data_IF_266830965890
#
_entry.id   IF_266830965890
#
_cell.length_a   1.000
_cell.length_b   1.000
_cell.length_c   1.000
_cell.angle_alpha   90.00
_cell.angle_beta   90.00
_cell.angle_gamma   90.00
#
_symmetry.space_group_name_H-M   'P 1'
#
loop_
_entity.id
_entity.type
_entity.pdbx_description
1 polymer ?
#
# COMPACT_ATOMS: atom_id res chain seq x y z
N UNK A 1 -68.17 25.01 -8.57
CA UNK A 1 -69.09 26.05 -7.61
C UNK A 1 -68.47 26.16 -6.45
N UNK A 2 -68.75 27.48 -5.62
CA UNK A 2 -68.56 27.68 -4.23
C UNK A 2 -67.84 26.87 -3.19
N UNK A 3 -66.46 27.92 -2.48
CA UNK A 3 -66.32 28.85 -2.08
C UNK A 3 -67.39 28.39 -0.65
N UNK A 4 -66.89 28.74 0.44
CA UNK A 4 -65.74 29.24 1.28
C UNK A 4 -65.65 29.39 3.05
N UNK A 5 -65.08 29.76 4.16
CA UNK A 5 -64.26 31.02 4.04
C UNK A 5 -63.34 30.60 5.30
N UNK A 6 -62.11 31.60 5.21
CA UNK A 6 -61.84 32.40 6.13
C UNK A 6 -62.19 32.52 7.71
N UNK A 7 -61.08 32.55 9.08
CA UNK A 7 -59.86 33.86 8.97
C UNK A 7 -59.32 32.91 10.31
N UNK A 8 -58.39 33.81 10.82
CA UNK A 8 -58.21 35.17 10.70
C UNK A 8 -56.46 35.84 11.30
N UNK A 9 -55.62 36.34 11.04
CA UNK A 9 -54.31 36.77 11.14
C UNK A 9 -53.79 37.81 12.34
N UNK A 10 -52.67 37.74 13.12
CA UNK A 10 -51.98 39.23 13.41
C UNK A 10 -50.55 38.64 13.61
N UNK A 11 -49.50 38.61 12.65
CA UNK A 11 -48.69 40.31 12.82
C UNK A 11 -47.81 40.51 14.73
N UNK A 12 -46.82 40.33 14.71
CA UNK A 12 -45.45 40.73 14.49
C UNK A 12 -44.54 41.17 15.23
N UNK A 13 -42.81 40.99 14.42
CA UNK A 13 -41.96 42.23 15.34
C UNK A 13 -41.71 41.89 16.98
N UNK A 14 -40.66 41.63 17.47
CA UNK A 14 -39.32 41.87 16.94
C UNK A 14 -37.96 42.06 17.80
N UNK A 15 -36.86 41.83 17.45
CA UNK A 15 -35.89 42.65 18.49
C UNK A 15 -35.54 41.83 19.58
N UNK A 16 -34.32 41.17 20.08
CA UNK A 16 -32.88 41.48 19.58
C UNK A 16 -31.81 41.58 20.56
N UNK A 17 -31.54 40.54 21.42
CA UNK A 17 -30.08 40.84 22.35
C UNK A 17 -30.45 41.70 23.36
N UNK A 18 -28.51 41.82 23.80
CA UNK A 18 -27.60 40.83 24.23
C UNK A 18 -27.50 40.50 25.68
N UNK A 19 -26.25 40.33 26.14
CA UNK A 19 -24.94 39.76 26.89
C UNK A 19 -25.12 39.40 28.45
N UNK A 20 -24.12 38.69 29.38
CA UNK A 20 -24.13 38.25 30.31
C UNK A 20 -23.88 36.41 30.32
N UNK A 21 -22.66 36.24 30.30
CA UNK A 21 -21.64 36.20 31.04
C UNK A 21 -21.79 35.58 32.32
N UNK A 22 -21.90 34.02 33.16
CA UNK A 22 -20.49 33.86 33.93
C UNK A 22 -20.65 32.27 34.13
N UNK A 23 -19.91 31.42 34.72
CA UNK A 23 -19.89 30.47 35.49
C UNK A 23 -18.86 30.56 36.66
N UNK A 24 -19.64 30.14 37.96
CA UNK A 24 -18.70 29.46 38.08
C UNK A 24 -19.92 28.28 39.25
N UNK A 25 -19.42 26.73 39.43
CA UNK A 25 -20.07 26.04 40.08
C UNK A 25 -20.28 25.68 41.45
N UNK A 26 -20.93 25.47 42.38
CA UNK A 26 -20.74 24.55 43.23
C UNK A 26 -21.77 23.58 43.89
N UNK A 27 -21.56 22.45 44.03
CA UNK A 27 -22.20 21.40 44.82
C UNK A 27 -23.72 21.45 45.86
N UNK A 28 -24.11 19.46 45.96
CA UNK A 28 -24.90 19.23 46.81
C UNK A 28 -26.33 18.97 46.68
N UNK A 29 -26.87 18.02 46.95
CA UNK A 29 -26.64 16.76 47.51
C UNK A 29 -27.68 15.65 47.42
N UNK A 30 -27.75 14.19 47.26
CA UNK A 30 -28.71 13.56 47.69
C UNK A 30 -28.53 12.26 46.84
N UNK A 31 -28.14 10.94 47.14
CA UNK A 31 -28.61 9.70 46.92
C UNK A 31 -29.89 8.94 47.94
N UNK A 32 -30.39 8.08 47.50
CA UNK A 32 -29.98 6.65 48.05
C UNK A 32 -29.47 5.53 47.04
N UNK A 33 -28.82 4.40 47.81
CA UNK A 33 -28.46 3.37 47.33
C UNK A 33 -29.36 2.67 47.05
N UNK A 34 -29.36 1.24 46.19
CA UNK A 34 -29.79 0.08 46.50
C UNK A 34 -28.19 -1.03 46.21
N UNK A 35 -28.77 -2.22 47.24
CA UNK A 35 -27.31 -3.49 47.29
C UNK A 35 -27.63 -4.04 46.17
N UNK A 36 -26.47 -5.07 46.26
CA UNK A 36 -26.17 -5.91 45.19
C UNK A 36 -26.71 -7.22 46.49
N UNK A 37 -26.80 -8.63 45.56
CA UNK A 37 -26.55 -9.93 46.52
C UNK A 37 -26.05 -10.51 45.67
N UNK A 38 -24.65 -11.27 46.45
CA UNK A 38 -24.26 -12.56 45.59
C UNK A 38 -24.69 -13.37 45.97
N UNK A 39 -24.25 -15.02 45.71
CA UNK A 39 -24.12 -15.81 46.23
C UNK A 39 -23.11 -16.83 46.28
N UNK A 40 -22.20 -17.35 47.00
CA UNK A 40 -20.85 -18.11 46.69
C UNK A 40 -20.89 -19.41 47.53
N UNK A 41 -20.53 -20.29 46.72
CA UNK A 41 -19.14 -21.46 47.61
C UNK A 41 -20.21 -22.85 47.63
N UNK A 42 -20.30 -23.88 47.11
CA UNK A 42 -20.78 -25.03 47.01
C UNK A 42 -20.44 -26.78 46.77
N UNK A 43 -18.69 -26.74 47.33
CA UNK A 43 -18.28 -27.81 46.86
C UNK A 43 -19.08 -28.98 47.31
N UNK A 44 -18.60 -30.32 45.98
CA UNK A 44 -18.94 -31.91 46.62
C UNK A 44 -18.25 -32.64 45.76
N UNK A 45 -17.75 -33.65 45.98
CA UNK A 45 -17.02 -34.55 45.38
C UNK A 45 -17.80 -36.13 44.74
N UNK A 46 -17.41 -36.51 44.07
CA UNK A 46 -17.85 -38.17 43.53
C UNK A 46 -18.60 -37.99 42.36
N UNK A 47 -18.14 -38.84 41.65
CA UNK A 47 -17.22 -40.06 40.83
C UNK A 47 -18.27 -41.11 40.12
N UNK A 48 -17.46 -41.68 39.39
CA UNK A 48 -17.38 -43.12 38.88
C UNK A 48 -18.50 -43.45 37.41
N UNK A 49 -17.54 -43.67 36.17
CA UNK A 49 -18.22 -44.71 35.85
C UNK A 49 -19.65 -44.78 34.85
N UNK A 50 -19.94 -45.12 33.89
CA UNK A 50 -21.03 -45.15 33.36
C UNK A 50 -20.96 -45.20 31.28
N UNK A 51 -20.44 -46.96 30.59
CA UNK A 51 -20.16 -47.23 29.48
C UNK A 51 -21.71 -47.01 28.79
N UNK A 52 -21.58 -46.41 27.41
CA UNK A 52 -22.51 -46.51 26.73
C UNK A 52 -22.22 -46.12 24.82
N UNK A 53 -21.70 -47.21 24.53
CA UNK A 53 -21.77 -47.01 22.90
C UNK A 53 -22.83 -46.82 21.86
N UNK A 54 -22.54 -46.31 20.76
CA UNK A 54 -23.58 -45.35 20.08
C UNK A 54 -23.53 -46.09 18.63
N UNK A 55 -23.20 -46.98 18.05
CA UNK A 55 -23.58 -47.62 16.51
C UNK A 55 -24.33 -46.77 15.38
N UNK A 56 -23.97 -46.47 14.58
CA UNK A 56 -24.99 -45.91 14.02
C UNK A 56 -24.70 -45.56 12.33
N UNK A 57 -24.53 -46.78 11.55
CA UNK A 57 -24.20 -46.26 10.09
C UNK A 57 -25.30 -46.50 8.62
N UNK A 58 -24.66 -45.64 7.73
CA UNK A 58 -26.12 -45.02 6.93
C UNK A 58 -26.58 -45.88 5.85
N UNK A 59 -27.81 -45.32 5.14
CA UNK A 59 -28.65 -46.15 4.29
C UNK A 59 -27.65 -45.75 3.21
N UNK A 60 -27.70 -47.11 2.01
CA UNK A 60 -27.50 -46.51 0.63
C UNK A 60 -28.92 -46.70 0.09
N UNK A 61 -29.74 -46.06 -1.10
CA UNK A 61 -30.18 -46.76 -2.25
C UNK A 61 -30.50 -46.29 -3.57
N UNK A 62 -30.34 -47.11 -3.89
CA UNK A 62 -30.61 -47.12 -5.49
C UNK A 62 -30.40 -48.82 -5.96
N UNK A 63 -30.76 -48.80 -7.41
CA UNK A 63 -31.40 -48.21 -8.22
C UNK A 63 -32.59 -48.72 -9.59
N UNK A 64 -33.26 -47.91 -10.42
CA UNK A 64 -33.67 -48.14 -11.88
C UNK A 64 -34.06 -47.18 -12.61
N UNK A 65 -33.43 -47.17 -14.19
CA UNK A 65 -33.30 -46.26 -14.91
C UNK A 65 -35.04 -46.03 -16.02
N UNK A 66 -34.79 -45.59 -17.13
CA UNK A 66 -33.87 -45.81 -18.02
C UNK A 66 -33.79 -44.23 -19.08
N UNK A 67 -33.10 -44.05 -19.89
CA UNK A 67 -32.97 -42.99 -20.75
C UNK A 67 -33.81 -43.23 -22.46
N UNK A 68 -33.52 -42.19 -22.70
CA UNK A 68 -33.75 -42.35 -24.43
C UNK A 68 -32.72 -41.67 -25.23
N UNK A 69 -32.28 -41.77 -26.27
CA UNK A 69 -31.23 -41.88 -27.25
C UNK A 69 -32.17 -40.77 -28.53
N UNK A 70 -31.71 -39.92 -29.28
CA UNK A 70 -32.31 -39.23 -30.36
C UNK A 70 -31.09 -38.18 -31.12
N UNK A 71 -30.52 -38.76 -32.68
CA UNK A 71 -30.10 -37.89 -33.08
C UNK A 71 -30.08 -38.74 -34.84
N UNK A 72 -30.32 -38.08 -36.46
CA UNK A 72 -29.42 -36.73 -36.49
C UNK A 72 -29.98 -36.01 -37.43
N UNK A 73 -30.02 -34.43 -37.73
CA UNK A 73 -31.09 -33.96 -39.69
C UNK A 73 -29.72 -33.41 -39.74
N UNK A 74 -28.79 -32.45 -40.80
CA UNK A 74 -28.77 -31.73 -41.43
C UNK A 74 -29.16 -31.43 -42.80
N UNK A 75 -28.67 -30.19 -43.42
CA UNK A 75 -27.29 -29.88 -43.86
C UNK A 75 -27.14 -28.41 -44.72
N UNK A 76 -25.84 -27.93 -43.88
CA UNK A 76 -25.09 -26.58 -45.23
C UNK A 76 -25.62 -26.49 -46.19
N UNK A 77 -25.08 -25.10 -47.09
CA UNK A 77 -24.32 -24.75 -46.66
C UNK A 77 -24.23 -23.47 -47.07
N UNK A 78 -22.41 -22.41 -46.36
CA UNK A 78 -21.62 -21.83 -47.86
C UNK A 78 -20.43 -21.10 -47.54
N UNK A 79 -19.48 -21.97 -47.75
CA UNK A 79 -17.99 -21.04 -48.25
C UNK A 79 -17.52 -19.61 -47.62
N UNK A 80 -16.22 -19.15 -47.30
CA UNK A 80 -15.23 -20.40 -47.51
C UNK A 80 -13.85 -19.78 -47.88
N UNK A 81 -12.69 -20.68 -47.43
CA UNK A 81 -11.52 -20.62 -48.15
C UNK A 81 -10.58 -19.90 -47.41
N UNK A 82 -9.14 -19.87 -46.90
CA UNK A 82 -8.44 -21.57 -46.86
C UNK A 82 -7.12 -21.30 -46.86
N UNK A 83 -6.39 -22.25 -46.30
CA UNK A 83 -4.81 -23.16 -46.92
C UNK A 83 -3.88 -22.28 -45.59
N UNK A 84 -2.90 -23.04 -44.91
CA UNK A 84 -2.08 -24.18 -45.87
C UNK A 84 -1.59 -24.75 -44.22
N UNK A 85 -1.66 -25.76 -43.80
CA UNK A 85 -0.43 -26.89 -43.23
C UNK A 85 0.96 -27.23 -43.93
N UNK A 86 2.03 -27.11 -42.94
CA UNK A 86 2.63 -27.82 -43.30
C UNK A 86 3.64 -28.61 -42.16
N UNK A 87 3.65 -29.74 -42.65
CA UNK A 87 4.55 -31.05 -42.07
C UNK A 87 5.98 -30.67 -42.90
N UNK A 88 7.40 -31.29 -42.41
CA UNK A 88 8.47 -31.32 -42.49
C UNK A 88 8.77 -32.42 -41.30
N UNK A 89 8.97 -33.28 -42.10
CA UNK A 89 9.83 -34.73 -41.34
C UNK A 89 11.00 -34.36 -41.62
N UNK A 90 12.20 -34.66 -40.73
CA UNK A 90 13.29 -35.31 -41.39
C UNK A 90 14.00 -35.96 -40.11
N UNK A 91 15.17 -36.88 -40.36
CA UNK A 91 15.62 -37.77 -39.26
C UNK A 91 17.10 -37.49 -39.28
N UNK A 92 18.01 -37.08 -38.18
CA UNK A 92 19.24 -37.90 -37.85
C UNK A 92 19.76 -37.53 -36.55
N UNK A 93 19.65 -38.59 -35.34
CA UNK A 93 20.49 -39.77 -35.38
C UNK A 93 22.01 -38.54 -35.01
N UNK A 94 22.57 -38.56 -34.28
CA UNK A 94 23.71 -39.12 -33.50
C UNK A 94 24.02 -39.72 -32.01
N UNK A 95 23.93 -40.66 -31.97
CA UNK A 95 24.46 -41.24 -30.37
C UNK A 95 25.89 -41.73 -30.56
N UNK A 96 26.69 -40.97 -29.35
CA UNK A 96 28.07 -41.28 -28.96
C UNK A 96 27.35 -41.75 -27.25
N UNK A 97 27.96 -42.67 -26.89
CA UNK A 97 27.87 -43.21 -25.69
C UNK A 97 29.58 -43.71 -25.14
N UNK A 98 29.85 -43.10 -24.57
CA UNK A 98 31.33 -43.62 -23.76
C UNK A 98 31.29 -42.81 -22.45
N UNK A 99 30.75 -43.56 -21.62
CA UNK A 99 31.73 -44.41 -20.59
C UNK A 99 32.80 -43.75 -19.41
N UNK A 100 32.21 -43.78 -18.44
CA UNK A 100 33.77 -43.89 -17.40
C UNK A 100 34.47 -42.56 -16.80
N UNK A 101 34.67 -42.37 -15.64
CA UNK A 101 35.46 -41.09 -15.73
C UNK A 101 35.43 -40.64 -13.90
N UNK A 102 35.14 -41.08 -12.94
CA UNK A 102 34.84 -41.24 -11.43
C UNK A 102 35.61 -42.27 -10.58
N UNK A 103 35.75 -42.17 -9.81
CA UNK A 103 36.66 -41.47 -8.47
C UNK A 103 37.60 -41.21 -7.80
N UNK A 104 37.91 -40.34 -7.29
CA UNK A 104 38.27 -40.64 -5.93
C UNK A 104 38.91 -38.77 -5.67
N UNK A 105 38.45 -38.62 -3.81
CA UNK A 105 38.96 -37.77 -3.14
C UNK A 105 39.82 -37.79 -2.04
N UNK A 106 40.82 -36.55 -1.18
CA UNK A 106 41.02 -36.40 -0.58
C UNK A 106 41.30 -34.42 -0.74
N UNK A 107 41.60 -33.60 0.44
CA UNK A 107 42.07 -33.67 1.88
C UNK A 107 41.40 -33.05 2.87
N UNK A 108 41.18 -33.51 4.07
CA UNK A 108 40.68 -33.36 4.86
C UNK A 108 41.83 -32.41 5.66
N UNK A 109 42.23 -31.09 6.42
CA UNK A 109 42.79 -30.82 7.79
C UNK A 109 41.95 -30.89 8.86
N UNK A 110 42.05 -31.28 9.98
CA UNK A 110 41.70 -30.96 10.93
C UNK A 110 42.30 -30.10 12.02
N UNK A 111 42.28 -29.81 13.24
CA UNK A 111 43.04 -28.94 14.08
C UNK A 111 43.22 -27.44 13.94
N UNK A 112 43.38 -26.82 15.18
CA UNK A 112 42.74 -27.01 16.40
C UNK A 112 42.31 -26.42 17.24
N UNK A 113 42.01 -26.43 18.39
CA UNK A 113 40.54 -26.23 19.73
C UNK A 113 40.16 -24.86 19.80
N UNK A 114 38.83 -24.18 19.84
CA UNK A 114 38.75 -23.22 20.68
C UNK A 114 39.89 -21.99 22.00
N UNK A 115 39.52 -20.83 21.91
CA UNK A 115 39.63 -20.76 23.22
C UNK A 115 38.57 -20.21 24.03
N UNK A 116 38.70 -20.77 25.33
CA UNK A 116 37.56 -19.91 26.37
C UNK A 116 38.31 -18.96 27.40
N UNK A 117 37.66 -18.00 27.49
CA UNK A 117 38.03 -17.01 28.22
C UNK A 117 37.54 -15.53 28.19
N UNK A 118 37.02 -14.76 29.14
CA UNK A 118 36.35 -14.83 30.37
C UNK A 118 35.11 -13.92 30.65
N UNK A 119 34.52 -14.61 31.81
CA UNK A 119 33.37 -13.88 32.67
C UNK A 119 34.15 -12.56 33.01
N UNK A 120 33.73 -11.81 33.05
CA UNK A 120 33.79 -10.71 34.21
C UNK A 120 32.56 -10.14 34.23
N UNK A 121 31.85 -10.43 35.71
CA UNK A 121 31.26 -9.72 36.44
C UNK A 121 31.54 -9.51 38.11
N UNK A 122 32.13 -9.20 39.07
CA UNK A 122 30.87 -8.13 39.72
C UNK A 122 31.12 -6.63 39.77
N UNK A 123 30.02 -5.70 40.32
CA UNK A 123 30.35 -4.63 40.72
C UNK A 123 28.99 -4.02 41.25
N UNK A 124 28.50 -4.03 42.64
CA UNK A 124 27.12 -3.91 43.03
C UNK A 124 27.64 -2.56 43.35
N UNK A 125 27.06 -1.55 43.44
CA UNK A 125 26.82 0.32 43.47
C UNK A 125 25.62 0.47 44.30
N UNK A 126 25.34 0.76 45.31
CA UNK A 126 23.96 1.49 45.80
C UNK A 126 23.86 2.81 45.26
N UNK A 127 22.46 3.27 44.54
CA UNK A 127 21.46 4.05 45.18
C UNK A 127 21.62 5.51 45.09
N UNK A 128 21.02 6.63 44.01
CA UNK A 128 20.61 7.97 44.59
C UNK A 128 19.34 8.13 43.68
N UNK A 129 18.44 8.90 44.63
CA UNK A 129 17.23 9.46 44.07
C UNK A 129 17.53 10.84 43.36
N UNK A 130 17.13 11.11 42.20
CA UNK A 130 16.75 12.43 41.84
C UNK A 130 15.50 12.62 40.91
N UNK A 131 14.42 13.51 41.38
CA UNK A 131 13.60 13.38 40.63
C UNK A 131 13.55 13.73 38.64
N UNK A 132 12.78 13.54 38.10
CA UNK A 132 12.46 13.90 37.02
C UNK A 132 11.50 15.18 37.16
N UNK A 133 11.81 16.02 36.30
CA UNK A 133 11.20 17.72 35.97
C UNK A 133 10.80 17.39 35.08
N UNK A 134 9.26 17.84 34.61
CA UNK A 134 9.21 17.75 32.98
C UNK A 134 9.62 18.89 32.32
N UNK A 135 10.23 19.19 30.95
CA UNK A 135 10.43 20.66 30.19
C UNK A 135 9.11 21.17 30.01
N UNK A 136 8.85 22.62 30.00
CA UNK A 136 7.44 23.20 29.65
C UNK A 136 7.61 23.91 28.43
N UNK A 137 6.64 23.83 27.67
CA UNK A 137 6.33 24.31 26.18
C UNK A 137 6.49 25.77 26.14
N UNK A 138 7.87 26.06 25.50
CA UNK A 138 7.92 27.20 24.89
C UNK A 138 6.92 28.10 23.61
N UNK A 139 5.94 28.65 23.83
CA UNK A 139 5.20 29.53 23.21
C UNK A 139 6.45 30.41 21.73
N UNK A 140 6.14 30.98 20.74
CA UNK A 140 6.71 31.84 19.67
C UNK A 140 5.64 32.64 19.20
N UNK A 141 5.33 33.80 19.07
CA UNK A 141 4.97 34.77 18.44
C UNK A 141 5.34 35.79 17.45
N UNK A 142 4.80 36.06 16.47
CA UNK A 142 5.69 36.63 15.33
C UNK A 142 5.81 38.32 15.38
N UNK A 143 7.52 38.41 15.03
CA UNK A 143 8.07 39.51 15.02
C UNK A 143 8.04 40.42 13.67
N UNK A 144 7.76 41.31 13.38
CA UNK A 144 8.25 42.15 11.86
C UNK A 144 9.50 42.58 11.71
N UNK A 145 10.23 42.79 10.75
CA UNK A 145 11.53 42.87 9.88
C UNK A 145 11.65 44.44 10.18
N UNK A 146 13.41 44.46 10.50
CA UNK A 146 14.08 45.93 10.11
C UNK A 146 14.71 46.14 8.73
N UNK A 147 14.85 46.98 8.32
CA UNK A 147 15.01 47.79 7.06
C UNK A 147 16.56 48.25 6.69
N UNK A 148 17.25 47.71 5.76
CA UNK A 148 18.63 48.62 5.45
C UNK A 148 20.22 49.06 5.80
N UNK A 149 20.76 48.76 4.74
CA UNK A 149 22.29 49.16 5.52
C UNK A 149 23.27 48.49 4.60
N UNK A 150 23.53 49.22 3.22
CA UNK A 150 24.80 48.87 2.60
C UNK A 150 26.25 49.73 3.18
N UNK A 151 27.25 48.73 3.49
CA UNK A 151 28.61 49.72 3.79
C UNK A 151 29.65 49.61 2.44
N UNK A 152 30.33 49.92 1.83
CA UNK A 152 31.24 50.08 0.82
C UNK A 152 32.24 49.67 0.93
N UNK A 153 33.04 48.83 0.52
CA UNK A 153 34.45 48.51 0.21
C UNK A 153 36.00 48.71 0.80
N UNK A 154 36.62 48.17 0.98
CA UNK A 154 37.98 47.82 1.17
C UNK A 154 38.86 47.37 0.00
N UNK A 155 39.97 48.00 -0.18
CA UNK A 155 41.17 47.60 -1.20
C UNK A 155 42.24 46.25 -0.42
N UNK A 156 42.86 45.94 -1.16
CA UNK A 156 44.21 45.24 -0.91
C UNK A 156 44.93 45.14 -2.11
N UNK A 157 46.42 45.76 -1.91
CA UNK A 157 47.40 45.89 -2.37
C UNK A 157 47.94 44.37 -3.48
N UNK A 158 48.41 44.86 -4.43
CA UNK A 158 48.90 43.98 -5.65
C UNK A 158 50.06 43.43 -5.59
N UNK A 159 50.59 42.29 -6.49
CA UNK A 159 52.04 41.78 -6.71
C UNK A 159 52.09 41.74 -8.67
N UNK A 160 53.21 42.24 -9.17
CA UNK A 160 53.39 42.16 -10.38
C UNK A 160 53.60 40.87 -10.77
N UNK A 161 53.19 40.33 -12.26
CA UNK A 161 53.74 39.39 -12.88
C UNK A 161 53.87 40.13 -14.55
N UNK A 162 55.14 40.40 -14.66
CA UNK A 162 55.70 40.72 -15.99
C UNK A 162 54.62 40.22 -17.79
N UNK A 163 54.52 41.19 -18.39
CA UNK A 163 53.71 40.42 -19.92
C UNK A 163 54.89 39.73 -20.46
N UNK A 164 53.45 39.10 -21.41
CA UNK A 164 54.09 38.33 -22.52
C UNK A 164 53.21 38.91 -24.23
N UNK A 165 53.82 38.28 -25.18
CA UNK A 165 53.17 39.33 -26.07
C UNK A 165 51.54 39.17 -26.74
N UNK A 166 51.46 40.35 -27.66
CA UNK A 166 49.84 40.64 -27.94
C UNK A 166 49.58 39.70 -28.97
N UNK A 167 48.40 38.34 -28.95
CA UNK A 167 47.92 37.91 -30.14
C UNK A 167 46.44 38.23 -30.33
N UNK A 168 46.51 39.20 -30.78
CA UNK A 168 44.67 39.92 -32.02
C UNK A 168 44.52 38.68 -32.56
N UNK A 169 44.03 37.53 -32.06
CA UNK A 169 42.56 36.88 -32.48
C UNK A 169 41.54 37.69 -32.67
N UNK A 170 41.30 38.27 -34.22
CA UNK A 170 39.94 38.88 -34.32
C UNK A 170 38.72 37.50 -34.00
N UNK A 171 38.12 38.31 -32.98
CA UNK A 171 36.67 37.65 -32.87
C UNK A 171 35.60 37.68 -34.00
N UNK A 172 35.21 36.58 -34.87
CA UNK A 172 34.26 37.11 -36.05
C UNK A 172 32.54 37.17 -35.03
N UNK A 173 32.65 39.09 -35.83
CA UNK A 173 30.97 39.16 -35.78
C UNK A 173 30.15 38.20 -36.04
N UNK A 174 28.72 38.09 -35.20
CA UNK A 174 27.60 37.31 -35.64
C UNK A 174 27.28 36.14 -34.42
N UNK A 175 27.12 36.25 -33.68
CA UNK A 175 25.51 35.81 -33.37
C UNK A 175 25.11 36.89 -32.15
N UNK A 176 23.74 36.88 -32.96
CA UNK A 176 22.55 37.28 -31.99
C UNK A 176 22.38 36.25 -30.38
N UNK A 177 22.49 37.03 -29.40
CA UNK A 177 22.61 36.50 -28.35
C UNK A 177 20.31 36.36 -28.36
N UNK A 178 20.11 35.74 -29.55
CA UNK A 178 18.24 35.26 -28.88
C UNK A 178 18.61 34.69 -27.05
N UNK A 179 17.44 36.11 -26.24
CA UNK A 179 16.95 35.21 -25.08
C UNK A 179 16.07 33.66 -25.00
N UNK A 180 17.66 33.50 -24.33
CA UNK A 180 16.87 31.96 -24.13
C UNK A 180 15.89 32.32 -23.32
N UNK A 181 14.51 32.16 -23.60
CA UNK A 181 13.30 32.47 -23.16
C UNK A 181 13.10 31.40 -21.80
N UNK A 182 13.42 31.80 -20.48
CA UNK A 182 14.07 31.29 -19.17
C UNK A 182 11.73 31.00 -18.93
N UNK A 183 11.43 29.79 -19.71
CA UNK A 183 10.52 29.16 -19.35
C UNK A 183 10.71 29.00 -17.66
N UNK A 184 9.91 30.12 -16.89
CA UNK A 184 10.30 30.21 -15.52
C UNK A 184 9.87 28.82 -15.11
N UNK A 185 10.35 28.28 -14.04
CA UNK A 185 10.19 26.41 -13.23
C UNK A 185 9.30 26.17 -12.91
N UNK A 186 8.50 25.25 -13.93
CA UNK A 186 7.06 24.85 -13.60
C UNK A 186 6.80 24.90 -11.69
N UNK A 187 5.85 25.79 -11.48
CA UNK A 187 6.30 26.19 -10.14
C UNK A 187 6.00 24.25 -9.47
N UNK A 188 6.59 24.09 -8.44
CA UNK A 188 7.23 23.03 -8.40
C UNK A 188 5.48 21.63 -7.69
N UNK A 189 5.48 21.34 -8.58
CA UNK A 189 3.90 21.02 -8.39
C UNK A 189 4.08 19.37 -7.80
N UNK A 190 2.53 19.46 -7.15
CA UNK A 190 2.86 18.33 -5.96
C UNK A 190 1.43 17.43 -6.40
N UNK A 191 1.42 16.50 -6.82
CA UNK A 191 -0.19 16.20 -7.11
C UNK A 191 -0.99 15.42 -5.79
N UNK A 192 0.18 15.22 -5.01
CA UNK A 192 -0.67 15.04 -3.62
C UNK A 192 -1.17 15.95 -3.02
N UNK A 193 -0.12 17.12 -3.48
CA UNK A 193 -0.84 18.42 -2.49
C UNK A 193 -1.73 19.14 -3.18
N UNK A 194 -2.06 19.08 -4.59
CA UNK A 194 -3.20 19.53 -5.53
C UNK A 194 -4.41 19.27 -5.11
N UNK A 195 -4.07 17.47 -5.22
CA UNK A 195 -5.53 16.59 -4.97
C UNK A 195 -6.25 16.70 -3.22
N UNK A 196 -5.53 17.18 -2.67
CA UNK A 196 -6.05 17.37 -1.50
C UNK A 196 -6.31 19.22 -1.07
N UNK A 197 -5.61 20.16 -1.68
CA UNK A 197 -6.27 21.17 -1.74
C UNK A 197 -7.50 21.34 -2.89
N UNK A 198 -7.23 20.52 -3.54
CA UNK A 198 -8.81 20.34 -4.39
C UNK A 198 -9.91 19.71 -3.75
N UNK A 199 -9.87 18.95 -2.53
CA UNK A 199 -10.80 18.54 -2.03
C UNK A 199 -10.94 17.14 -2.61
N UNK A 200 -10.17 16.44 -3.14
CA UNK A 200 -10.46 14.92 -4.11
C UNK A 200 -10.79 13.98 -3.53
N UNK A 201 -12.30 13.52 -3.70
CA UNK A 201 -12.58 12.09 -2.99
C UNK A 201 -11.53 11.03 -3.33
N UNK A 202 -11.21 10.22 -2.38
CA UNK A 202 -9.96 9.17 -2.38
C UNK A 202 -11.13 7.81 -2.34
N UNK A 203 -12.47 7.97 -1.60
CA UNK A 203 -13.06 6.38 -1.94
C UNK A 203 -13.53 6.20 -3.55
N UNK A 204 -13.43 4.93 -3.67
CA UNK A 204 -13.68 4.46 -4.79
C UNK A 204 -12.28 4.50 -5.46
N UNK A 205 -11.33 4.29 -5.05
CA UNK A 205 -9.99 4.24 -5.58
C UNK A 205 -9.14 3.44 -5.76
N UNK A 206 -9.43 2.44 -4.86
CA UNK A 206 -8.46 1.37 -4.65
C UNK A 206 -8.18 0.48 -6.14
N UNK A 207 -6.68 0.06 -6.38
CA UNK A 207 -6.44 -0.88 -7.10
C UNK A 207 -7.77 -2.04 -7.65
N UNK A 208 -8.28 -1.84 -8.48
CA UNK A 208 -9.08 -3.23 -9.12
C UNK A 208 -8.50 -4.98 -9.55
N UNK A 209 -7.30 -4.62 -9.16
CA UNK A 209 -6.51 -5.82 -9.97
C UNK A 209 -7.02 -7.01 -8.89
N UNK A 210 -7.47 -8.03 -9.32
CA UNK A 210 -7.82 -9.59 -8.04
C UNK A 210 -6.73 -10.17 -7.95
N UNK A 211 -5.89 -10.51 -8.65
CA UNK A 211 -4.35 -11.38 -8.49
C UNK A 211 -3.48 -10.28 -8.83
N UNK A 212 -2.64 -10.80 -7.68
CA UNK A 212 -1.48 -9.74 -7.15
C UNK A 212 0.11 -10.65 -6.86
N UNK A 213 1.10 -10.21 -7.76
CA UNK A 213 2.01 -10.80 -7.46
C UNK A 213 2.98 -9.76 -6.54
N UNK A 214 3.99 -10.35 -5.70
CA UNK A 214 4.82 -9.73 -4.83
C UNK A 214 5.97 -10.13 -4.58
N UNK A 215 7.24 -9.64 -5.65
CA UNK A 215 8.79 -10.09 -5.51
C UNK A 215 9.88 -9.18 -4.91
N UNK A 216 10.09 -9.85 -4.19
CA UNK A 216 11.55 -8.88 -3.26
C UNK A 216 12.17 -8.67 -4.32
N UNK A 217 12.76 -7.53 -4.62
CA UNK A 217 13.96 -6.51 -5.98
C UNK A 217 15.04 -5.45 -4.68
N UNK A 218 15.67 -5.54 -4.11
CA UNK A 218 15.96 -4.51 -2.95
C UNK A 218 16.55 -3.83 -3.77
N UNK A 219 16.79 -3.76 -5.25
CA UNK A 219 17.28 -2.68 -6.11
C UNK A 219 16.65 -1.26 -6.02
N UNK A 220 17.06 -0.38 -6.62
CA UNK A 220 16.37 1.24 -8.05
C UNK A 220 15.11 0.93 -8.32
N UNK A 221 14.16 0.62 -8.21
CA UNK A 221 13.46 1.11 -9.57
C UNK A 221 13.26 2.23 -10.29
N UNK A 222 12.95 1.81 -11.72
CA UNK A 222 12.34 3.59 -12.40
C UNK A 222 11.30 3.22 -12.64
N UNK A 223 10.57 4.21 -13.82
CA UNK A 223 9.49 4.62 -14.05
C UNK A 223 8.38 3.45 -14.06
N UNK A 224 9.34 2.72 -14.90
CA UNK A 224 7.91 1.01 -15.24
C UNK A 224 8.95 0.26 -14.47
N UNK A 225 8.15 -0.27 -13.31
CA UNK A 225 9.21 -0.65 -12.35
C UNK A 225 9.43 -2.48 -12.44
N UNK A 226 8.54 -2.80 -13.35
CA UNK A 226 8.76 -4.49 -13.87
C UNK A 226 9.78 -4.59 -15.13
N UNK A 227 10.29 -3.60 -15.66
CA UNK A 227 11.23 -3.24 -16.95
C UNK A 227 12.18 -2.93 -16.13
N UNK A 228 12.58 -1.68 -15.34
CA UNK A 228 13.29 -0.65 -15.00
C UNK A 228 14.01 -1.47 -13.63
N UNK A 229 14.30 -2.61 -13.22
CA UNK A 229 14.68 -3.02 -11.88
C UNK A 229 16.28 -3.60 -12.40
N UNK A 230 16.86 -4.40 -11.10
CA UNK A 230 17.97 -4.78 -11.18
C UNK A 230 17.77 -6.66 -11.34
N UNK A 231 16.79 -6.90 -11.03
CA UNK A 231 16.52 -8.73 -11.40
C UNK A 231 16.93 -9.04 -12.95
N UNK A 232 17.39 -10.44 -12.69
CA UNK A 232 17.52 -10.97 -14.70
C UNK A 232 16.54 -10.41 -15.69
N UNK A 233 17.03 -10.32 -16.81
CA UNK A 233 16.46 -10.38 -17.83
C UNK A 233 15.49 -11.18 -17.90
N UNK A 234 15.44 -12.28 -18.00
CA UNK A 234 14.43 -13.68 -18.32
C UNK A 234 13.51 -13.47 -17.35
N UNK A 235 13.79 -12.84 -15.78
CA UNK A 235 12.83 -13.11 -15.12
C UNK A 235 11.80 -11.70 -14.90
N UNK A 236 12.40 -10.41 -15.44
CA UNK A 236 11.60 -9.28 -15.92
C UNK A 236 10.81 -10.35 -17.00
N UNK A 237 11.08 -10.47 -18.20
CA UNK A 237 10.17 -11.07 -18.96
C UNK A 237 9.38 -11.39 -18.85
N UNK A 238 9.76 -12.64 -18.20
CA UNK A 238 8.91 -13.56 -17.27
C UNK A 238 7.38 -13.04 -16.52
N UNK A 239 7.99 -11.71 -15.74
CA UNK A 239 7.30 -10.91 -14.82
C UNK A 239 6.13 -9.95 -15.72
N UNK A 240 6.50 -9.74 -17.08
CA UNK A 240 5.76 -8.66 -17.67
C UNK A 240 5.03 -9.61 -18.45
N UNK A 241 5.33 -10.89 -18.69
CA UNK A 241 4.06 -11.88 -19.80
C UNK A 241 3.15 -12.64 -18.78
N UNK A 242 2.97 -12.02 -17.21
CA UNK A 242 1.69 -12.94 -16.33
C UNK A 242 0.87 -11.54 -16.32
N UNK A 243 -0.39 -12.41 -16.33
CA UNK A 243 -1.71 -11.60 -16.34
C UNK A 243 -2.22 -11.44 -14.84
N UNK A 244 -1.07 -10.74 -14.03
CA UNK A 244 -1.15 -10.73 -12.72
C UNK A 244 -0.93 -9.21 -12.52
N UNK A 245 -0.90 -8.77 -11.42
CA UNK A 245 -0.45 -7.49 -10.85
C UNK A 245 0.84 -7.61 -10.14
N UNK A 246 2.09 -7.01 -11.04
CA UNK A 246 3.11 -7.50 -10.24
C UNK A 246 3.41 -6.09 -9.79
N UNK A 247 3.67 -6.27 -8.20
CA UNK A 247 4.73 -5.03 -7.62
C UNK A 247 5.80 -5.78 -6.88
N UNK A 248 6.86 -4.90 -7.04
CA UNK A 248 8.17 -5.02 -6.32
C UNK A 248 8.34 -4.55 -5.26
N UNK A 249 9.08 -5.72 -4.32
CA UNK A 249 9.22 -5.29 -2.86
C UNK A 249 10.72 -5.03 -2.01
N UNK A 250 11.04 -4.42 -1.23
CA UNK A 250 12.16 -4.07 -0.29
C UNK A 250 11.94 -4.10 0.84
N UNK A 251 12.69 -3.98 1.38
CA UNK A 251 13.01 -3.25 2.85
C UNK A 251 13.57 -1.80 3.29
N UNK A 252 13.05 -1.26 4.18
CA UNK A 252 13.11 0.45 4.43
C UNK A 252 15.00 0.71 4.54
N UNK A 253 15.53 -0.64 4.74
CA UNK A 253 16.98 -0.27 5.39
C UNK A 253 17.64 -0.53 4.31
N UNK A 254 16.97 -1.23 3.43
CA UNK A 254 17.56 -2.07 1.91
C UNK A 254 18.33 -3.55 2.19
N UNK A 255 18.01 -4.29 3.71
CA UNK A 255 18.60 -5.09 3.93
C UNK A 255 17.53 -6.34 2.64
N UNK A 256 18.55 -7.69 2.38
CA UNK A 256 18.35 -8.43 1.93
C UNK A 256 18.87 -9.57 2.51
N UNK A 257 17.56 -11.03 2.47
CA UNK A 257 17.50 -12.22 2.49
C UNK A 257 18.61 -13.07 1.83
N UNK A 258 18.74 -14.13 2.36
CA UNK A 258 19.71 -14.76 1.17
C UNK A 258 19.32 -15.55 0.76
N UNK A 259 17.72 -14.71 -0.30
CA UNK A 259 16.86 -15.61 -1.47
C UNK A 259 16.21 -14.44 -1.30
N UNK A 260 14.81 -15.10 -2.29
CA UNK A 260 13.89 -13.78 -3.05
C UNK A 260 12.58 -14.46 -2.43
N UNK A 261 11.96 -13.57 -1.62
CA UNK A 261 10.51 -13.60 -1.12
C UNK A 261 9.77 -13.17 -2.27
N UNK A 262 8.91 -14.09 -2.22
CA UNK A 262 7.51 -14.26 -3.44
C UNK A 262 6.34 -14.47 -2.74
N UNK A 263 5.22 -13.56 -2.64
CA UNK A 263 3.69 -13.45 -2.21
C UNK A 263 2.77 -13.77 -3.53
N UNK A 264 1.63 -14.56 -3.69
CA UNK A 264 0.69 -13.88 -4.32
C UNK A 264 -0.32 -13.70 -3.36
N UNK A 265 -1.07 -13.01 -3.95
CA UNK A 265 -2.72 -12.72 -2.99
C UNK A 265 -3.58 -12.77 -4.18
N UNK A 266 -4.33 -13.23 -4.02
CA UNK A 266 -5.62 -13.91 -4.84
C UNK A 266 -6.92 -13.09 -4.00
N UNK A 267 -7.86 -11.93 -4.61
CA UNK A 267 -8.69 -11.32 -3.83
C UNK A 267 -10.13 -12.52 -3.29
N UNK A 268 -10.32 -12.15 -2.52
CA UNK A 268 -11.54 -12.56 -1.76
C UNK A 268 -12.90 -11.64 -1.02
N UNK A 269 -14.30 -12.33 -0.97
CA UNK A 269 -15.13 -11.70 -0.70
C UNK A 269 -14.91 -10.84 0.98
N UNK A 270 -13.81 -11.10 1.66
CA UNK A 270 -13.29 -10.18 2.94
C UNK A 270 -12.07 -9.64 2.78
N UNK A 271 -11.49 -10.11 1.20
CA UNK A 271 -9.90 -8.97 1.16
C UNK A 271 -8.89 -9.95 0.04
N UNK A 272 -7.72 -10.41 0.74
CA UNK A 272 -7.05 -11.32 -0.26
C UNK A 272 -6.80 -12.49 1.06
N UNK A 273 -7.04 -13.90 -0.17
CA UNK A 273 -5.95 -14.81 0.57
C UNK A 273 -4.15 -14.82 0.40
N UNK A 274 -3.61 -14.66 0.96
CA UNK A 274 -2.22 -14.57 1.02
C UNK A 274 -1.17 -15.99 0.79
N UNK A 275 -0.58 -16.16 0.32
CA UNK A 275 0.59 -17.49 -0.41
C UNK A 275 2.02 -16.56 -0.25
N UNK A 276 2.76 -17.38 0.56
CA UNK A 276 4.22 -17.03 0.14
C UNK A 276 5.28 -18.07 0.49
N UNK A 277 6.47 -17.76 -0.47
CA UNK A 277 7.54 -18.58 0.07
C UNK A 277 8.65 -17.61 -0.15
N UNK A 278 9.87 -18.55 -0.43
CA UNK A 278 11.18 -17.89 -0.20
C UNK A 278 12.04 -18.81 -0.91
N UNK A 279 12.50 -18.04 -2.32
CA UNK A 279 13.31 -18.87 -3.58
C UNK A 279 14.66 -19.03 -3.32
N UNK A 280 15.58 -19.26 -3.54
CA UNK A 280 16.93 -19.65 -3.33
C UNK A 280 17.70 -18.63 -4.29
N UNK A 281 16.51 -18.17 -5.55
CA UNK A 281 16.99 -17.13 -6.63
C UNK A 281 15.83 -16.52 -7.32
N UNK A 282 16.09 -15.28 -7.94
CA UNK A 282 15.24 -14.85 -8.47
C UNK A 282 14.57 -15.69 -9.81
N UNK A 283 15.85 -16.13 -10.46
CA UNK A 283 15.50 -16.92 -11.27
C UNK A 283 15.09 -18.15 -11.24
N UNK A 284 14.79 -18.73 -10.29
CA UNK A 284 13.82 -20.05 -9.76
C UNK A 284 12.27 -19.56 -9.48
N UNK A 285 12.04 -18.54 -9.54
CA UNK A 285 10.67 -18.14 -10.30
C UNK A 285 9.92 -18.39 -11.36
N UNK A 286 10.68 -18.54 -12.52
CA UNK A 286 10.67 -19.37 -13.57
C UNK A 286 9.90 -20.17 -14.07
N UNK A 287 10.42 -21.37 -12.43
CA UNK A 287 9.90 -22.95 -12.74
C UNK A 287 9.01 -23.25 -11.08
N UNK A 288 8.41 -21.82 -10.90
CA UNK A 288 7.26 -21.76 -9.80
C UNK A 288 6.31 -21.95 -10.07
N UNK A 289 5.38 -22.95 -9.72
CA UNK A 289 3.81 -22.91 -9.97
C UNK A 289 3.29 -21.75 -8.83
N UNK A 290 2.75 -21.05 -9.95
CA UNK A 290 1.86 -19.89 -8.36
C UNK A 290 0.70 -20.19 -8.11
N UNK A 291 -0.09 -21.67 -8.58
CA UNK A 291 -0.84 -22.12 -8.10
C UNK A 291 -1.14 -23.29 -7.05
N UNK A 292 -0.24 -23.90 -7.23
CA UNK A 292 0.43 -25.26 -6.06
C UNK A 292 0.61 -24.42 -4.65
N UNK A 293 -0.09 -25.20 -4.09
CA UNK A 293 -0.07 -24.63 -2.62
C UNK A 293 1.03 -25.13 -1.62
N UNK A 294 1.58 -26.22 -2.25
CA UNK A 294 2.79 -26.92 -1.72
C UNK A 294 4.12 -25.72 -2.06
N UNK A 295 4.47 -25.15 -2.92
CA UNK A 295 5.16 -24.35 -3.61
C UNK A 295 4.80 -23.44 -3.12
N UNK A 296 4.13 -22.75 -3.17
CA UNK A 296 2.98 -21.57 -2.27
C UNK A 296 2.58 -21.74 -0.98
N UNK A 297 2.99 -21.97 0.31
CA UNK A 297 2.26 -22.63 1.54
C UNK A 297 1.31 -20.71 1.60
N UNK A 298 0.12 -21.01 2.54
CA UNK A 298 -0.27 -19.92 3.07
C UNK A 298 0.19 -18.96 4.26
N UNK A 299 0.37 -17.92 3.96
CA UNK A 299 0.90 -16.85 5.05
C UNK A 299 0.00 -15.68 5.48
N UNK A 300 -0.02 -15.94 6.66
CA UNK A 300 -1.17 -15.46 7.70
C UNK A 300 -0.61 -14.11 8.47
N UNK A 301 0.75 -13.35 7.91
CA UNK A 301 1.05 -12.61 8.82
C UNK A 301 0.69 -11.22 7.82
N UNK A 302 0.95 -10.05 7.92
CA UNK A 302 0.42 -8.84 7.91
C UNK A 302 1.37 -8.19 6.79
N UNK A 303 0.99 -7.79 5.84
CA UNK A 303 1.79 -7.19 4.35
C UNK A 303 1.57 -5.58 4.56
N UNK A 304 2.88 -4.61 5.19
CA UNK A 304 2.26 -3.12 5.13
C UNK A 304 2.79 -2.92 4.03
N UNK A 305 2.49 -2.70 3.04
CA UNK A 305 2.76 -2.11 1.35
C UNK A 305 3.14 -0.86 1.29
N UNK A 306 3.87 -0.16 1.61
CA UNK A 306 3.95 1.43 1.35
C UNK A 306 4.30 2.05 -0.07
N UNK A 307 3.86 2.52 -0.99
CA UNK A 307 4.52 2.60 -2.12
C UNK A 307 5.70 4.09 -2.17
N UNK A 308 6.58 3.65 -2.38
CA UNK A 308 7.93 4.82 -2.28
C UNK A 308 8.66 4.83 -3.81
N UNK A 309 8.02 3.84 -4.88
CA UNK A 309 8.54 4.78 -6.18
C UNK A 309 8.64 6.36 -6.64
N UNK A 310 9.79 6.69 -6.30
CA UNK A 310 10.04 8.58 -6.95
C UNK A 310 10.07 8.34 -8.27
N UNK A 311 10.41 7.58 -8.82
CA UNK A 311 11.00 7.82 -10.04
C UNK A 311 9.72 7.29 -10.86
N UNK A 312 8.53 6.87 -10.38
CA UNK A 312 7.57 7.19 -11.09
C UNK A 312 6.49 8.09 -10.63
N UNK A 313 6.41 8.54 -9.43
CA UNK A 313 5.87 9.99 -9.38
C UNK A 313 6.95 10.44 -7.48
N UNK A 314 7.20 11.63 -7.36
CA UNK A 314 8.11 12.21 -6.58
C UNK A 314 7.22 11.80 -5.27
N UNK A 315 5.97 12.37 -5.29
CA UNK A 315 5.03 12.29 -4.09
C UNK A 315 5.35 11.08 -3.28
N UNK A 316 5.23 10.29 -3.68
CA UNK A 316 5.48 8.52 -3.67
C UNK A 316 6.53 8.39 -2.49
N UNK A 317 7.94 8.95 -2.80
CA UNK A 317 8.95 8.94 -2.18
C UNK A 317 9.20 9.85 -1.38
N UNK A 318 8.62 10.78 -1.41
CA UNK A 318 8.48 12.15 -0.21
C UNK A 318 7.88 11.90 0.71
N UNK A 319 6.25 11.56 0.55
CA UNK A 319 5.61 10.88 1.53
C UNK A 319 5.57 9.59 2.28
N UNK A 320 5.97 8.61 1.17
CA UNK A 320 6.10 6.98 1.30
C UNK A 320 7.18 7.00 2.36
N UNK A 321 8.63 6.57 2.05
CA UNK A 321 9.38 6.89 2.73
C UNK A 321 9.73 6.70 4.49
N UNK A 322 9.36 8.11 4.91
CA UNK A 322 8.85 8.21 6.47
C UNK A 322 8.37 7.37 6.89
N UNK A 323 6.52 6.97 5.78
CA UNK A 323 5.75 6.26 6.55
C UNK A 323 6.32 4.52 6.38
N UNK A 324 7.31 4.27 5.59
CA UNK A 324 7.86 3.10 5.64
C UNK A 324 9.07 2.97 6.91
N UNK A 325 9.61 3.73 6.97
CA UNK A 325 10.62 4.07 8.09
C UNK A 325 9.92 3.98 9.70
N UNK A 326 9.05 4.52 9.94
CA UNK A 326 7.62 4.36 10.86
C UNK A 326 7.31 2.93 11.00
N UNK A 327 6.44 2.41 10.32
CA UNK A 327 5.96 1.32 10.64
C UNK A 327 6.84 -0.18 10.59
N UNK A 328 8.29 0.21 9.94
CA UNK A 328 9.33 -0.90 10.27
C UNK A 328 9.76 -0.97 11.68
N UNK A 329 9.63 0.14 12.24
CA UNK A 329 10.30 -0.07 13.51
C UNK A 329 8.99 -0.69 14.60
N UNK A 330 7.85 -0.79 14.46
CA UNK A 330 6.33 -1.74 14.78
C UNK A 330 6.23 -2.80 14.11
N UNK A 331 6.57 -3.21 12.65
CA UNK A 331 6.62 -4.25 11.87
C UNK A 331 7.67 -4.44 11.05
N UNK A 332 8.46 -4.82 11.13
CA UNK A 332 10.15 -4.77 10.62
C UNK A 332 9.86 -6.11 10.09
N UNK A 333 9.15 -7.62 10.08
CA UNK A 333 8.96 -8.65 9.37
C UNK A 333 7.91 -7.74 8.44
N UNK A 334 6.92 -7.18 8.52
CA UNK A 334 5.61 -6.90 7.26
C UNK A 334 5.97 -5.84 6.71
N UNK A 335 6.30 -4.76 7.24
CA UNK A 335 6.53 -3.49 6.50
C UNK A 335 7.21 -3.67 5.11
N UNK A 336 7.21 -3.26 3.81
CA UNK A 336 7.82 -3.27 2.83
C UNK A 336 7.54 -1.95 1.97
N UNK A 337 8.97 -1.17 1.78
CA UNK A 337 8.88 -0.35 0.47
C UNK A 337 8.14 -0.85 -0.52
N UNK A 338 7.41 -0.57 -1.42
CA UNK A 338 6.66 -1.22 -3.06
C UNK A 338 6.69 -0.34 -3.50
N UNK A 339 7.02 -0.91 -5.06
CA UNK A 339 6.42 -0.11 -6.27
C UNK A 339 5.40 0.87 -6.56
N UNK A 340 4.95 1.25 -7.72
CA UNK A 340 3.72 2.09 -7.45
C UNK A 340 2.20 1.50 -7.70
N UNK A 341 1.70 1.44 -6.41
CA UNK A 341 -0.02 0.51 -6.26
C UNK A 341 -0.95 1.33 -6.70
N UNK A 342 -0.58 2.70 -7.19
CA UNK A 342 -1.92 3.39 -7.95
C UNK A 342 -2.18 4.59 -6.92
N UNK A 343 -2.43 5.94 -7.70
CA UNK A 343 -2.99 7.03 -6.53
C UNK A 343 -2.02 7.85 -5.91
N UNK A 344 -0.81 7.83 -6.61
CA UNK A 344 -0.07 8.95 -6.46
C UNK A 344 -0.20 10.77 -6.05
N UNK A 345 -1.45 10.77 -6.09
CA UNK A 345 -2.01 11.99 -6.26
C UNK A 345 -2.96 11.73 -4.67
N UNK A 346 -3.08 10.75 -3.83
CA UNK A 346 -3.07 10.34 -2.90
C UNK A 346 -2.02 9.49 -1.64
N UNK A 347 -0.76 10.13 -1.78
CA UNK A 347 0.16 8.92 -1.62
C UNK A 347 0.48 9.79 -0.13
N UNK A 348 1.51 9.08 0.49
CA UNK A 348 1.14 8.23 1.87
C UNK A 348 -0.14 7.06 1.51
N UNK A 349 0.06 6.46 0.26
CA UNK A 349 -0.61 5.19 -0.51
C UNK A 349 0.15 3.82 0.55
N UNK A 350 -0.56 2.83 0.76
CA UNK A 350 -0.33 1.94 1.59
C UNK A 350 -1.14 0.49 0.85
N UNK A 351 -0.87 -0.51 0.86
CA UNK A 351 -1.99 -1.72 0.65
C UNK A 351 -1.96 -2.43 2.03
N UNK A 352 -2.76 -3.14 2.56
CA UNK A 352 -2.56 -3.87 3.71
C UNK A 352 -3.05 -5.55 2.90
N UNK A 353 -2.44 -6.08 3.56
CA UNK A 353 -2.51 -7.48 2.79
C UNK A 353 -2.86 -8.24 4.68
N UNK A 354 -3.49 -9.23 4.68
CA UNK A 354 -4.54 -9.69 4.16
C UNK A 354 -5.65 -8.90 4.11
N UNK A 355 -6.15 -7.87 4.57
CA UNK A 355 -7.18 -7.30 4.62
C UNK A 355 -7.81 -6.53 2.93
N UNK A 356 -6.55 -6.00 2.14
CA UNK A 356 -6.85 -5.77 0.87
C UNK A 356 -7.47 -4.76 1.11
N UNK A 357 -7.03 -3.52 1.81
CA UNK A 357 -7.65 -2.11 2.68
C UNK A 357 -6.49 -1.31 1.86
N UNK A 358 -6.77 -0.30 0.82
CA UNK A 358 -5.82 0.41 0.37
C UNK A 358 -5.83 1.86 0.80
N UNK A 359 -4.88 2.53 1.78
CA UNK A 359 -5.05 3.53 2.04
C UNK A 359 -4.38 4.61 1.40
N UNK A 360 -4.65 5.93 1.67
CA UNK A 360 -4.04 6.75 1.06
C UNK A 360 -4.20 8.12 2.01
N UNK A 361 -3.38 9.17 1.28
CA UNK A 361 -3.28 10.73 2.28
C UNK A 361 -2.61 10.07 3.60
N UNK A 362 -2.19 9.23 3.80
CA UNK A 362 -1.23 8.85 5.08
C UNK A 362 -0.47 9.73 5.28
N UNK A 363 0.68 9.89 6.65
CA UNK A 363 1.53 10.57 7.00
C UNK A 363 1.98 9.89 7.93
N UNK A 364 3.38 10.19 8.47
CA UNK A 364 3.68 10.01 10.14
C UNK A 364 2.79 10.09 11.57
N UNK A 365 2.35 10.81 11.34
CA UNK A 365 0.85 11.20 12.50
C UNK A 365 -0.10 9.85 12.26
N UNK A 366 -0.62 9.31 10.92
CA UNK A 366 -2.03 8.79 10.80
C UNK A 366 -1.33 7.84 10.56
N UNK A 367 -0.40 7.14 10.02
CA UNK A 367 0.10 5.43 9.71
C UNK A 367 0.10 4.29 10.38
N UNK A 368 0.59 5.06 11.62
CA UNK A 368 0.76 3.62 12.44
C UNK A 368 -1.01 3.40 13.27
N UNK A 369 -1.13 4.43 14.04
CA UNK A 369 -2.79 4.21 14.30
C UNK A 369 -3.90 3.71 12.72
N UNK A 370 -3.70 4.05 11.88
CA UNK A 370 -4.52 3.56 10.26
C UNK A 370 -3.97 1.72 10.27
N UNK A 371 -2.59 1.05 10.42
CA UNK A 371 -2.39 0.46 10.50
C UNK A 371 -2.13 -0.59 11.80
N UNK A 372 -3.00 -0.46 12.70
CA UNK A 372 -3.22 -0.97 13.94
C UNK A 372 -4.84 -1.24 14.61
N UNK A 373 -5.34 0.03 13.57
CA UNK A 373 -7.02 -0.40 13.26
C UNK A 373 -6.92 -1.85 12.45
N UNK A 374 -6.20 -1.42 11.19
CA UNK A 374 -6.43 -2.98 10.58
C UNK A 374 -6.40 -3.62 10.78
N UNK A 375 -4.78 -3.68 11.81
CA UNK A 375 -4.60 -4.95 12.69
C UNK A 375 -5.53 -5.59 13.50
N UNK A 376 -6.09 -4.22 13.94
CA UNK A 376 -8.10 -5.19 14.87
C UNK A 376 -8.88 -5.45 13.84
N UNK A 377 -8.82 -5.34 12.49
CA UNK A 377 -10.11 -5.99 11.52
C UNK A 377 -10.67 -4.87 11.49
N UNK A 378 -10.39 -3.50 12.09
CA UNK A 378 -10.80 -2.49 11.49
C UNK A 378 -11.04 -1.63 10.29
N UNK A 379 -11.63 -0.54 9.81
CA UNK A 379 -11.34 0.00 8.39
C UNK A 379 -11.81 1.27 9.06
N UNK A 380 -10.53 1.99 8.59
CA UNK A 380 -9.98 3.42 9.02
C UNK A 380 -10.70 4.62 8.35
N UNK A 381 -12.02 4.59 8.40
CA UNK A 381 -12.46 5.51 7.05
C UNK A 381 -12.40 6.52 6.45
N UNK A 382 -11.18 7.85 7.22
CA UNK A 382 -11.03 8.98 6.67
C UNK A 382 -9.81 8.99 5.78
N UNK A 383 -9.04 7.71 5.84
CA UNK A 383 -7.66 7.16 5.13
C UNK A 383 -7.94 6.06 4.00
N UNK A 384 -9.66 5.50 4.02
CA UNK A 384 -9.11 4.27 2.95
C UNK A 384 -10.12 4.80 2.00
N UNK A 385 -9.34 4.17 1.24
CA UNK A 385 -10.14 4.23 -0.42
C UNK A 385 -10.65 3.26 -0.99
N UNK A 386 -10.52 1.71 -0.18
CA UNK A 386 -11.42 1.23 -0.81
C UNK A 386 -10.71 -0.01 -0.51
N UNK A 387 -11.20 -1.51 -0.73
CA UNK A 387 -10.77 -2.53 -0.80
C UNK A 387 -10.46 -2.69 -2.02
N UNK A 388 -9.46 -3.38 -1.86
CA UNK A 388 -8.43 -3.60 -3.88
C UNK A 388 -9.17 -4.71 -4.05
N UNK A 389 -9.07 -5.04 -5.34
CA UNK A 389 -9.63 -5.94 -6.24
C UNK A 389 -11.26 -5.97 -6.40
N UNK A 390 -11.67 -5.56 -5.54
CA UNK A 390 -13.39 -4.85 -5.83
C UNK A 390 -13.48 -3.79 -7.26
N UNK A 391 -14.72 -3.49 -7.27
CA UNK A 391 -14.58 -2.06 -8.52
C UNK A 391 -15.07 -0.66 -7.58
N UNK A 392 -14.87 0.31 -8.28
CA UNK A 392 -14.61 1.55 -7.47
C UNK A 392 -16.54 1.54 -7.06
N UNK A 393 -17.34 0.94 -7.24
CA UNK A 393 -18.97 1.35 -6.70
C UNK A 393 -18.83 0.38 -5.97
N UNK A 394 -18.60 -0.69 -5.34
CA UNK A 394 -17.89 -1.97 -4.34
C UNK A 394 -17.72 -0.80 -3.25
N UNK A 395 -16.15 -0.69 -3.30
CA UNK A 395 -15.41 -0.03 -2.51
C UNK A 395 -16.35 1.17 -1.64
N UNK A 396 -16.74 1.99 -2.68
CA UNK A 396 -17.83 3.04 -2.06
C UNK A 396 -19.14 2.51 -1.07
N UNK A 397 -19.78 1.55 -1.41
CA UNK A 397 -20.58 0.27 -0.62
C UNK A 397 -20.25 0.25 0.51
N UNK A 398 -19.10 -0.61 0.78
CA UNK A 398 -18.36 -1.00 1.75
C UNK A 398 -18.30 0.13 2.77
N UNK A 399 -17.61 0.91 2.22
CA UNK A 399 -17.41 2.18 3.07
C UNK A 399 -18.66 3.33 3.29
N UNK A 400 -19.69 2.85 2.62
CA UNK A 400 -21.10 3.62 3.05
C UNK A 400 -21.98 2.85 4.13
N UNK A 401 -22.12 1.81 4.11
CA UNK A 401 -22.38 0.74 5.08
C UNK A 401 -21.82 0.61 6.45
N UNK A 402 -20.62 0.82 6.46
CA UNK A 402 -19.62 0.89 7.32
C UNK A 402 -19.51 2.49 8.33
N UNK A 403 -19.95 3.46 7.48
CA UNK A 403 -20.92 4.46 8.19
C UNK A 403 -22.19 4.68 8.16
N UNK A 404 -22.55 3.40 8.53
CA UNK A 404 -24.06 3.30 8.82
C UNK A 404 -25.20 3.73 7.67
N UNK A 405 -25.18 3.99 6.21
CA UNK A 405 -25.82 4.10 5.41
C UNK A 405 -26.62 3.03 4.68
N UNK A 406 -27.60 2.69 4.07
CA UNK A 406 -28.36 1.98 3.47
C UNK A 406 -27.45 1.13 2.65
N UNK A 407 -27.55 -0.71 2.82
CA UNK A 407 -27.12 -0.76 1.63
C UNK A 407 -27.45 -0.91 0.28
N UNK A 408 -28.85 -0.70 0.58
CA UNK A 408 -29.78 -0.91 -0.88
C UNK A 408 -29.43 0.35 -1.82
N UNK A 409 -28.26 1.89 -1.05
CA UNK A 409 -28.12 3.16 -1.28
C UNK A 409 -27.65 2.87 -2.97
N UNK A 410 -28.03 3.42 -4.12
CA UNK A 410 -27.48 3.77 -5.08
C UNK A 410 -25.99 4.14 -5.13
N UNK A 411 -25.18 3.57 -5.76
CA UNK A 411 -23.41 3.57 -5.98
C UNK A 411 -23.39 4.26 -7.40
N UNK A 412 -23.23 5.91 -7.69
CA UNK A 412 -23.57 6.15 -8.56
C UNK A 412 -21.75 6.65 -9.36
N UNK A 413 -21.21 6.09 -10.60
CA UNK A 413 -19.75 6.81 -10.95
C UNK A 413 -20.16 7.99 -11.87
N UNK A 414 -19.32 9.29 -11.21
CA UNK A 414 -19.96 10.39 -11.81
C UNK A 414 -18.70 10.93 -12.15
N UNK A 415 -18.67 11.64 -13.49
CA UNK A 415 -17.01 12.32 -14.25
C UNK A 415 -17.09 13.37 -13.28
N UNK A 416 -15.86 13.84 -12.84
CA UNK A 416 -15.58 14.51 -11.79
C UNK A 416 -13.95 15.83 -12.99
N UNK A 417 -13.75 16.83 -12.28
CA UNK A 417 -13.28 17.33 -13.39
C UNK A 417 -11.75 17.34 -14.44
N UNK A 418 -11.16 17.94 -14.87
CA UNK A 418 -10.02 17.37 -15.47
C UNK A 418 -8.39 17.72 -14.82
N UNK A 419 -8.13 16.87 -14.07
CA UNK A 419 -7.14 17.25 -13.24
C UNK A 419 -5.52 16.90 -13.86
N UNK A 420 -4.68 17.37 -13.50
CA UNK A 420 -3.04 17.28 -13.63
C UNK A 420 -3.11 16.10 -12.47
N UNK A 421 -2.17 14.75 -12.73
CA UNK A 421 -2.55 13.98 -11.56
C UNK A 421 -1.27 13.47 -11.59
N UNK A 422 0.20 14.20 -11.91
CA UNK A 422 1.38 13.85 -12.06
C UNK A 422 2.42 14.98 -11.64
N UNK A 423 3.47 14.57 -11.12
CA UNK A 423 4.67 15.06 -10.50
C UNK A 423 5.53 15.25 -11.62
N UNK A 424 5.68 14.33 -12.41
CA UNK A 424 6.77 13.39 -13.23
C UNK A 424 6.22 14.00 -14.74
N UNK A 425 5.07 14.52 -14.74
CA UNK A 425 4.93 14.76 -16.53
C UNK A 425 3.35 16.10 -16.10
N UNK A 426 3.18 17.08 -17.25
CA UNK A 426 2.03 17.42 -17.11
C UNK A 426 0.81 17.50 -17.67
N UNK A 427 0.42 15.75 -17.97
CA UNK A 427 -0.72 15.63 -18.34
C UNK A 427 -2.01 15.36 -17.49
N UNK A 428 -2.81 15.53 -18.16
CA UNK A 428 -4.28 16.12 -17.32
C UNK A 428 -5.13 14.74 -17.45
N UNK A 429 -5.75 14.49 -16.80
CA UNK A 429 -6.88 13.01 -16.63
C UNK A 429 -7.97 13.59 -16.51
N UNK A 430 -9.17 13.37 -16.89
CA UNK A 430 -10.41 13.45 -16.09
C UNK A 430 -10.41 12.37 -15.19
N UNK A 431 -10.97 13.27 -13.76
CA UNK A 431 -10.90 11.79 -12.82
C UNK A 431 -12.89 11.46 -12.03
N UNK A 432 -13.08 10.39 -11.51
CA UNK A 432 -14.31 10.09 -11.49
C UNK A 432 -14.51 9.83 -10.22
N UNK A 433 -15.45 10.39 -9.36
CA UNK A 433 -16.20 10.34 -7.94
C UNK A 433 -17.38 9.51 -7.77
N UNK A 434 -17.72 8.95 -6.84
CA UNK A 434 -19.00 8.28 -6.37
C UNK A 434 -19.55 9.19 -5.39
N UNK A 435 -21.69 9.40 -6.19
CA UNK A 435 -22.47 9.65 -5.23
C UNK A 435 -22.82 8.53 -4.65
N UNK A 436 -23.39 8.96 -3.43
CA UNK A 436 -24.18 7.63 -3.22
C UNK A 436 -25.69 8.66 -3.08
N UNK A 437 -26.81 8.05 -3.50
CA UNK A 437 -28.17 8.36 -3.51
C UNK A 437 -29.09 7.35 -2.90
N UNK A 438 -30.11 8.07 -1.88
CA UNK A 438 -31.44 6.85 -1.60
C UNK A 438 -31.26 5.88 -2.66
N UNK A 439 -32.17 4.77 -2.26
CA UNK A 439 -32.68 3.98 -3.04
C UNK A 439 -34.10 4.36 -3.07
N UNK A 440 -34.98 4.34 -3.83
CA UNK A 440 -36.24 4.70 -4.44
C UNK A 440 -37.68 3.67 -4.29
#
# INVERSE_FOLDING_TARGET
MRAGRRAVTATGTGCAGPTGWDDPGRRLPGAPRRDLCVPAGGDRRASARGVGAWHGGPPRARPTGPLPRGQPSGPDPHRGAGHRTRRVDDRRRLRRAHRGGRPRPAVRRADGRPRRAALLLPGQGRGAAAGHRAPASVVVEPGHPPAAGLPRGVRHPGVDRRGGPDHRRQRPAGQSLTPVRQTSPVPDFRCSLASLTDDEPIVGTAPTDPEILLVECPGPWGRDAVADNRLPESVREHLAALDLKVFLLRRYDGSAGPGTRVFRASATDDGYAVRGTVLDRPEDLLDLDLDDPTALPAYDGPLWLVCTNGKRDRCCAELGRPIAGLLAQEWPEGTWETTHLGGHRFSGTLLALPSGLALGRLDTASALAACEAVARGEVPPGVTRGRAGRSGEEQVRELHVLGGGDPRDDVVAVPGPVRRQSCGDDKVKGTTHYDVRRAR
#
